data_IF_175810146943
#
_entry.id   IF_175810146943
#
_cell.length_a   1.000
_cell.length_b   1.000
_cell.length_c   1.000
_cell.angle_alpha   90.00
_cell.angle_beta   90.00
_cell.angle_gamma   90.00
#
_symmetry.space_group_name_H-M   'P 1'
#
loop_
_entity.id
_entity.type
_entity.pdbx_description
1 polymer ?
#
# COMPACT_ATOMS: atom_id res chain seq x y z
N UNK A 1 11.71 -14.44 65.22
CA UNK A 1 11.72 -14.87 66.28
C UNK A 1 12.82 -14.37 66.90
N UNK A 2 13.15 -13.47 67.87
CA UNK A 2 14.44 -13.85 68.52
C UNK A 2 14.11 -14.20 69.56
N UNK A 3 15.06 -14.64 70.99
CA UNK A 3 15.26 -14.37 72.21
C UNK A 3 16.38 -13.97 72.77
N UNK A 4 16.37 -13.03 73.81
CA UNK A 4 17.30 -12.94 74.37
C UNK A 4 17.12 -13.19 75.81
N UNK A 5 18.21 -14.00 76.17
CA UNK A 5 18.59 -14.31 77.18
C UNK A 5 19.12 -13.61 78.16
N UNK A 6 19.10 -13.64 79.49
CA UNK A 6 19.72 -12.63 80.69
C UNK A 6 19.98 -13.41 81.82
N UNK A 7 21.37 -12.85 82.57
CA UNK A 7 21.67 -13.33 84.05
C UNK A 7 22.19 -12.39 85.13
N UNK A 8 22.18 -12.51 86.03
CA UNK A 8 22.44 -11.58 86.82
C UNK A 8 23.96 -12.91 87.97
N UNK A 9 24.59 -12.36 88.22
CA UNK A 9 26.06 -12.75 88.87
C UNK A 9 25.73 -13.06 89.84
N UNK A 10 24.72 -12.84 90.91
CA UNK A 10 24.24 -13.50 91.94
C UNK A 10 24.04 -15.72 91.57
N UNK A 11 24.44 -16.51 92.10
CA UNK A 11 24.81 -17.47 91.81
C UNK A 11 23.77 -18.38 93.11
N UNK A 12 23.26 -17.96 94.26
CA UNK A 12 22.80 -17.95 95.40
C UNK A 12 21.75 -18.58 95.79
N UNK A 13 20.46 -18.25 95.13
CA UNK A 13 19.33 -18.72 94.33
C UNK A 13 18.75 -18.38 93.25
N UNK A 14 19.01 -19.02 92.17
CA UNK A 14 18.67 -18.75 90.87
C UNK A 14 16.98 -18.44 90.47
N UNK A 15 16.44 -19.86 91.06
CA UNK A 15 15.04 -20.15 91.30
C UNK A 15 13.84 -18.62 91.65
N UNK A 16 15.08 -18.27 92.72
CA UNK A 16 13.67 -16.71 93.35
C UNK A 16 14.44 -15.73 92.59
N UNK A 17 15.17 -15.55 91.76
CA UNK A 17 15.63 -13.95 91.24
C UNK A 17 13.62 -14.09 90.51
N UNK A 18 13.74 -12.39 90.27
CA UNK A 18 12.55 -11.88 89.86
C UNK A 18 12.81 -10.89 88.68
N UNK A 19 12.34 -11.02 87.58
CA UNK A 19 13.16 -9.79 86.91
C UNK A 19 12.02 -9.07 85.94
N UNK A 20 11.72 -8.00 85.73
CA UNK A 20 10.49 -6.84 85.16
C UNK A 20 10.89 -6.61 83.97
N UNK A 21 10.50 -6.55 83.00
CA UNK A 21 10.86 -6.36 81.79
C UNK A 21 9.84 -4.95 80.91
N UNK A 22 10.22 -4.03 80.27
CA UNK A 22 10.22 -3.19 79.51
C UNK A 22 10.23 -2.76 78.05
N UNK A 23 9.49 -3.04 77.35
CA UNK A 23 9.94 -2.49 75.49
C UNK A 23 8.99 -0.99 74.96
N UNK A 24 9.72 0.03 75.26
CA UNK A 24 9.17 1.04 74.48
C UNK A 24 8.80 0.94 73.08
N UNK A 25 8.01 0.75 72.72
CA UNK A 25 7.34 0.85 71.16
C UNK A 25 6.25 -0.72 70.91
N UNK A 26 6.21 -1.15 72.45
CA UNK A 26 5.57 -2.42 72.74
C UNK A 26 4.51 -2.72 73.77
N UNK A 27 5.28 -1.83 74.87
CA UNK A 27 4.71 -2.57 76.45
C UNK A 27 4.88 -0.95 77.26
N UNK A 28 4.22 -0.23 77.69
CA UNK A 28 4.25 1.31 78.75
C UNK A 28 4.73 0.61 79.89
N UNK A 29 4.73 -0.12 80.43
CA UNK A 29 4.24 -0.79 82.00
C UNK A 29 4.96 -2.12 81.96
N UNK A 30 5.94 -1.71 82.98
CA UNK A 30 6.77 -3.21 83.51
C UNK A 30 5.70 -4.15 84.07
N UNK A 31 6.72 -5.35 83.00
CA UNK A 31 5.78 -6.41 83.39
C UNK A 31 6.66 -7.90 83.89
N UNK A 32 6.31 -7.92 85.48
CA UNK A 32 7.17 -9.16 85.65
C UNK A 32 7.18 -10.60 84.93
N UNK A 33 8.47 -11.41 85.29
CA UNK A 33 8.42 -12.51 84.83
C UNK A 33 8.54 -13.77 86.11
N UNK A 34 7.96 -14.68 85.30
CA UNK A 34 8.13 -15.83 86.42
C UNK A 34 9.33 -16.19 87.22
N UNK A 35 9.61 -16.20 88.62
CA UNK A 35 10.30 -16.90 89.00
C UNK A 35 11.29 -17.91 88.35
N UNK A 36 12.54 -17.69 88.04
CA UNK A 36 13.62 -18.35 87.70
C UNK A 36 14.04 -18.40 85.85
N UNK A 37 13.03 -17.46 85.43
CA UNK A 37 12.46 -17.03 84.15
C UNK A 37 14.18 -16.08 83.62
N UNK A 38 14.81 -16.84 82.84
CA UNK A 38 15.46 -15.79 82.53
C UNK A 38 16.07 -14.99 81.14
N UNK A 39 14.39 -15.57 80.10
CA UNK A 39 14.41 -15.50 78.73
C UNK A 39 12.99 -14.35 78.29
N UNK A 40 13.11 -13.81 77.30
CA UNK A 40 11.69 -13.39 76.44
C UNK A 40 12.15 -13.80 74.97
N UNK A 41 11.00 -13.94 74.55
CA UNK A 41 11.41 -14.49 72.88
C UNK A 41 10.03 -13.22 72.68
N UNK A 42 10.57 -12.68 71.31
CA UNK A 42 8.88 -11.79 70.82
C UNK A 42 9.27 -12.49 69.48
N UNK A 43 8.03 -12.42 68.96
CA UNK A 43 8.01 -13.38 67.52
C UNK A 43 6.63 -12.09 66.61
N UNK A 44 7.06 -11.70 65.35
CA UNK A 44 6.59 -10.64 64.82
C UNK A 44 6.69 -9.09 65.11
N UNK A 45 7.81 -8.82 65.40
CA UNK A 45 8.10 -7.58 66.00
C UNK A 45 7.83 -6.30 64.31
N UNK A 46 7.21 -5.53 64.13
CA UNK A 46 7.48 -4.51 63.03
C UNK A 46 8.48 -4.18 63.15
N UNK A 47 8.91 -3.22 61.79
CA UNK A 47 10.42 -2.89 61.45
C UNK A 47 10.24 -1.28 62.39
N UNK A 48 11.18 -1.21 63.12
CA UNK A 48 11.18 -0.06 64.15
C UNK A 48 12.29 -0.11 65.06
N UNK A 49 12.63 1.00 65.72
CA UNK A 49 13.54 1.16 67.27
C UNK A 49 13.05 1.05 68.16
N UNK A 50 13.30 0.07 68.97
CA UNK A 50 12.97 -1.02 70.02
C UNK A 50 14.20 -0.37 71.51
N UNK A 51 13.47 -0.27 72.69
CA UNK A 51 14.76 -0.50 73.38
C UNK A 51 13.70 -0.95 74.78
N UNK A 52 14.65 -2.52 74.68
CA UNK A 52 14.14 -3.31 75.95
C UNK A 52 15.14 -2.93 77.09
N UNK A 53 14.34 -2.82 78.47
CA UNK A 53 14.61 -2.53 79.57
C UNK A 53 14.05 -3.88 80.42
N UNK A 54 15.51 -4.41 81.12
CA UNK A 54 15.61 -5.36 82.19
C UNK A 54 15.87 -4.70 83.33
N UNK A 55 14.84 -5.46 84.17
CA UNK A 55 14.71 -4.72 86.16
C UNK A 55 15.01 -5.97 87.05
N UNK A 56 16.27 -6.03 87.32
CA UNK A 56 16.34 -7.04 88.72
C UNK A 56 16.43 -6.41 89.92
N UNK A 57 15.48 -6.51 90.69
CA UNK A 57 15.65 -5.35 91.93
C UNK A 57 15.92 -3.74 91.81
N UNK A 58 17.20 -2.96 92.28
CA UNK A 58 17.24 -1.87 91.52
C UNK A 58 18.12 -1.33 90.25
N UNK A 59 18.44 -2.76 89.70
CA UNK A 59 19.38 -2.62 88.77
C UNK A 59 18.99 -2.46 87.25
N UNK A 60 18.73 -1.43 86.28
CA UNK A 60 17.86 -1.20 85.02
C UNK A 60 19.09 -1.49 84.23
N UNK A 61 18.90 -2.38 83.44
CA UNK A 61 19.85 -2.54 81.90
C UNK A 61 18.50 -2.33 80.45
N UNK A 62 19.85 -1.88 79.91
CA UNK A 62 18.89 -1.50 78.27
C UNK A 62 19.69 -1.73 77.23
N UNK A 63 19.00 -2.27 76.37
CA UNK A 63 19.27 -3.15 74.89
C UNK A 63 18.72 -2.72 73.88
N UNK A 64 19.23 -1.81 72.42
CA UNK A 64 18.79 -0.84 71.66
C UNK A 64 18.36 -2.06 70.22
N UNK A 65 17.36 -2.37 69.99
CA UNK A 65 17.04 -2.96 68.77
C UNK A 65 16.20 -2.69 67.75
N UNK A 66 17.18 -2.51 66.53
CA UNK A 66 16.83 -1.84 65.29
C UNK A 66 16.48 -2.72 64.21
N UNK A 67 14.84 -3.06 63.95
CA UNK A 67 14.43 -4.23 63.44
C UNK A 67 14.42 -3.35 61.49
N UNK A 68 15.31 -3.58 60.97
CA UNK A 68 15.05 -3.17 59.64
C UNK A 68 14.04 -3.49 58.33
N UNK A 69 13.71 -2.65 57.32
CA UNK A 69 12.04 -3.16 56.76
C UNK A 69 12.43 -4.03 55.88
N UNK A 70 11.79 -4.79 55.15
CA UNK A 70 12.78 -5.53 54.14
C UNK A 70 12.69 -4.54 53.02
N UNK A 71 13.48 -5.62 52.24
CA UNK A 71 14.08 -4.20 51.18
C UNK A 71 13.47 -4.29 49.94
N UNK A 72 12.01 -4.87 49.85
CA UNK A 72 10.94 -5.20 48.62
C UNK A 72 10.10 -3.87 49.26
N UNK A 73 10.02 -3.38 50.55
CA UNK A 73 9.18 -2.24 51.06
C UNK A 73 10.04 -1.13 50.82
N UNK A 74 11.00 -0.94 50.55
CA UNK A 74 12.12 0.30 50.49
C UNK A 74 11.50 1.25 49.43
N UNK A 75 11.37 2.02 49.68
CA UNK A 75 11.16 3.09 48.17
C UNK A 75 12.22 3.12 47.00
N UNK A 76 13.29 2.71 46.65
CA UNK A 76 13.88 2.29 45.68
C UNK A 76 13.57 1.37 44.79
N UNK A 77 13.06 -0.09 45.81
CA UNK A 77 12.62 -1.48 45.33
C UNK A 77 11.48 -0.80 44.42
N UNK A 78 10.72 -0.06 45.20
CA UNK A 78 9.37 0.29 44.50
C UNK A 78 9.16 1.00 43.05
N UNK A 79 10.48 2.06 42.72
CA UNK A 79 10.95 2.70 41.88
C UNK A 79 11.50 1.78 40.65
N UNK A 80 12.28 1.05 41.37
CA UNK A 80 12.49 0.15 40.56
C UNK A 80 11.95 -0.83 39.88
N UNK A 81 10.66 -1.48 40.18
CA UNK A 81 9.91 -2.24 39.99
C UNK A 81 8.95 -1.51 38.94
N UNK A 82 8.47 -0.06 39.47
CA UNK A 82 7.66 0.74 38.39
C UNK A 82 8.27 0.71 36.93
N UNK A 83 9.30 1.12 37.20
CA UNK A 83 10.39 1.12 35.84
C UNK A 83 10.28 0.54 35.02
N UNK A 84 10.85 -0.98 35.92
CA UNK A 84 10.60 -2.28 34.85
C UNK A 84 9.43 -2.79 34.45
N UNK A 85 8.47 -2.52 35.01
CA UNK A 85 7.06 -2.62 34.65
C UNK A 85 7.16 -1.60 33.20
N UNK A 86 6.80 -0.21 33.37
CA UNK A 86 7.08 1.04 32.55
C UNK A 86 8.23 0.50 31.17
N UNK A 87 8.96 -0.21 31.40
CA UNK A 87 9.84 -0.19 30.25
C UNK A 87 10.04 -1.49 29.81
N UNK A 88 8.73 -2.71 30.31
CA UNK A 88 7.87 -3.98 29.50
C UNK A 88 6.97 -3.68 29.06
N UNK A 89 6.11 -2.43 29.53
CA UNK A 89 5.19 -2.06 28.57
C UNK A 89 5.59 -1.18 27.20
N UNK A 90 6.75 -0.56 27.32
CA UNK A 90 7.40 0.25 26.46
C UNK A 90 7.69 -0.64 25.18
N UNK A 91 8.45 -1.85 25.87
CA UNK A 91 9.12 -2.91 25.40
C UNK A 91 7.66 -3.75 24.01
N UNK A 92 6.72 -4.18 24.85
CA UNK A 92 5.83 -4.47 24.40
C UNK A 92 4.76 -3.87 23.13
N UNK A 93 5.16 -2.38 23.53
CA UNK A 93 3.99 -1.32 22.36
C UNK A 93 4.78 -1.71 21.47
N UNK A 94 6.21 -1.36 21.71
CA UNK A 94 7.74 -1.01 20.39
C UNK A 94 7.22 -2.69 19.35
N UNK A 95 7.16 -3.54 20.09
CA UNK A 95 6.94 -4.94 18.74
C UNK A 95 5.35 -4.96 18.61
N UNK A 96 4.25 -4.43 18.93
CA UNK A 96 3.44 -4.25 18.82
C UNK A 96 3.97 -3.19 17.25
N UNK A 97 4.10 -2.59 17.28
CA UNK A 97 3.91 -0.98 16.89
C UNK A 97 4.26 -1.72 15.33
N UNK A 98 6.00 -2.21 15.57
CA UNK A 98 6.23 -2.91 14.41
C UNK A 98 5.80 -3.74 13.29
N UNK A 99 5.26 -4.84 14.25
CA UNK A 99 4.56 -5.65 13.42
C UNK A 99 3.06 -4.97 13.08
N UNK A 100 2.83 -4.32 13.12
CA UNK A 100 1.47 -3.50 12.48
C UNK A 100 2.10 -2.92 11.26
N UNK A 101 3.33 -1.93 11.45
CA UNK A 101 4.17 -1.54 10.40
C UNK A 101 4.35 -2.72 8.51
N UNK A 102 5.15 -4.05 9.39
CA UNK A 102 4.80 -4.97 8.91
C UNK A 102 3.96 -5.86 7.73
N UNK A 103 2.60 -5.52 8.64
CA UNK A 103 1.16 -5.90 7.91
C UNK A 103 0.94 -5.05 7.20
N UNK A 104 0.92 -3.65 7.29
CA UNK A 104 0.69 -2.52 6.77
C UNK A 104 1.27 -2.35 5.45
N UNK A 105 2.34 -2.42 5.33
CA UNK A 105 3.39 -2.77 4.19
C UNK A 105 3.22 -3.35 3.21
N UNK A 106 2.73 -4.61 3.57
CA UNK A 106 2.61 -6.21 2.64
C UNK A 106 1.17 -5.93 2.25
N UNK A 107 -0.08 -5.18 3.14
CA UNK A 107 -0.85 -5.25 2.26
C UNK A 107 -1.04 -4.35 1.15
N UNK A 108 -0.15 -2.74 1.58
CA UNK A 108 -0.16 -1.72 0.28
C UNK A 108 0.80 -2.42 -0.98
N UNK A 109 1.92 -3.61 -0.22
CA UNK A 109 2.69 -4.33 -1.56
C UNK A 109 1.86 -5.14 -2.46
N UNK A 110 1.24 -6.21 -2.01
CA UNK A 110 0.13 -7.07 -2.28
C UNK A 110 -0.75 -6.35 -3.48
N UNK A 111 -1.57 -5.41 -2.88
CA UNK A 111 -2.68 -3.87 -3.60
C UNK A 111 -1.80 -3.29 -5.24
N UNK A 112 -0.24 -3.10 -4.69
CA UNK A 112 0.26 -2.61 -5.80
C UNK A 112 0.56 -3.79 -7.10
N UNK A 113 0.35 -4.72 -6.55
CA UNK A 113 0.67 -6.27 -7.55
C UNK A 113 -0.08 -6.45 -8.08
N UNK A 114 -1.39 -6.59 -7.28
CA UNK A 114 -2.78 -6.53 -7.99
C UNK A 114 -2.89 -5.19 -9.41
N UNK A 115 -2.68 -3.91 -8.75
CA UNK A 115 -3.26 -2.94 -9.66
C UNK A 115 -2.25 -3.40 -10.80
N UNK A 116 -0.69 -3.67 -10.68
CA UNK A 116 -0.03 -3.85 -11.97
C UNK A 116 -0.41 -5.04 -12.30
N UNK A 117 -1.04 -6.09 -11.80
CA UNK A 117 -1.17 -7.45 -12.81
C UNK A 117 -2.48 -6.85 -13.67
N UNK A 118 -3.74 -5.93 -12.99
CA UNK A 118 -4.82 -5.44 -14.06
C UNK A 118 -4.25 -4.87 -14.89
N UNK A 119 -3.48 -3.71 -15.14
CA UNK A 119 -3.06 -2.80 -15.67
C UNK A 119 -2.27 -3.87 -17.17
N UNK A 120 -1.37 -4.83 -16.62
CA UNK A 120 -0.90 -5.56 -17.33
C UNK A 120 -1.74 -6.06 -18.26
N UNK A 121 -2.83 -6.76 -17.79
CA UNK A 121 -4.00 -7.72 -18.30
C UNK A 121 -4.70 -6.46 -19.50
N UNK A 122 -4.94 -5.89 -18.34
CA UNK A 122 -5.79 -4.43 -19.64
C UNK A 122 -5.03 -4.25 -20.90
N UNK A 123 -3.64 -3.79 -20.76
CA UNK A 123 -2.75 -3.24 -22.12
C UNK A 123 -2.49 -5.09 -22.69
N UNK A 124 -2.91 -5.92 -22.54
CA UNK A 124 -2.43 -7.16 -23.09
C UNK A 124 -4.02 -7.23 -23.96
N UNK A 125 -4.83 -7.04 -23.57
CA UNK A 125 -6.30 -7.32 -24.06
C UNK A 125 -6.48 -5.98 -25.24
N UNK A 126 -5.79 -4.75 -24.91
CA UNK A 126 -5.89 -3.56 -26.13
C UNK A 126 -5.03 -3.98 -27.07
N UNK A 127 -3.79 -4.24 -26.69
CA UNK A 127 -2.57 -4.88 -28.27
C UNK A 127 -3.51 -5.53 -28.73
N UNK A 128 -4.26 -7.14 -28.09
CA UNK A 128 -4.90 -7.97 -28.57
C UNK A 128 -6.33 -6.91 -29.49
N UNK A 129 -6.75 -6.50 -29.29
CA UNK A 129 -7.79 -5.73 -29.76
C UNK A 129 -7.62 -4.98 -30.93
N UNK A 130 -5.92 -4.30 -30.91
CA UNK A 130 -5.02 -3.81 -31.42
C UNK A 130 -4.93 -4.66 -32.84
N UNK A 131 -4.32 -5.46 -32.42
CA UNK A 131 -3.81 -6.44 -33.76
C UNK A 131 -5.05 -6.80 -34.33
N UNK A 132 -5.85 -7.73 -33.95
CA UNK A 132 -7.06 -7.75 -34.34
C UNK A 132 -7.42 -6.99 -35.70
N UNK A 133 -7.72 -5.44 -35.47
CA UNK A 133 -8.01 -4.94 -36.06
C UNK A 133 -7.19 -4.74 -37.31
N UNK A 134 -5.52 -4.87 -36.94
CA UNK A 134 -4.49 -4.49 -38.20
C UNK A 134 -4.89 -5.89 -38.71
N UNK A 135 -5.46 -6.69 -38.52
CA UNK A 135 -4.79 -8.73 -39.56
C UNK A 135 -6.56 -7.96 -40.20
N UNK A 136 -7.57 -7.88 -39.74
CA UNK A 136 -8.67 -7.88 -40.59
C UNK A 136 -8.48 -6.80 -41.44
N UNK A 137 -7.94 -5.64 -40.99
CA UNK A 137 -8.24 -4.68 -41.74
C UNK A 137 -6.75 -5.31 -43.22
N UNK A 138 -5.96 -5.81 -42.74
CA UNK A 138 -4.71 -6.03 -43.78
C UNK A 138 -5.20 -7.07 -44.75
N UNK A 139 -6.14 -8.46 -44.44
CA UNK A 139 -6.97 -9.10 -45.05
C UNK A 139 -7.27 -8.31 -46.26
N UNK A 140 -8.41 -7.77 -45.41
CA UNK A 140 -9.02 -6.96 -46.62
C UNK A 140 -8.17 -6.22 -47.79
N UNK A 141 -7.41 -5.33 -47.63
CA UNK A 141 -6.25 -4.88 -47.85
C UNK A 141 -5.64 -5.83 -49.17
N UNK A 142 -5.20 -6.35 -48.44
CA UNK A 142 -4.69 -7.73 -49.58
C UNK A 142 -5.72 -8.12 -50.73
N UNK A 143 -6.88 -8.36 -50.06
CA UNK A 143 -7.89 -8.62 -51.06
C UNK A 143 -8.35 -7.48 -52.25
N UNK A 144 -8.11 -6.85 -51.71
CA UNK A 144 -8.25 -5.15 -52.71
C UNK A 144 -7.34 -5.06 -53.86
N UNK A 145 -5.66 -5.29 -53.75
CA UNK A 145 -4.69 -5.44 -54.38
C UNK A 145 -5.24 -6.72 -55.02
N UNK A 146 -5.41 -7.76 -55.04
CA UNK A 146 -5.61 -9.14 -55.57
C UNK A 146 -6.46 -8.31 -56.88
N UNK A 147 -7.48 -7.65 -56.95
CA UNK A 147 -8.76 -7.23 -57.23
C UNK A 147 -7.61 -6.39 -58.28
N UNK A 148 -7.62 -5.31 -57.82
CA UNK A 148 -6.69 -4.33 -58.40
C UNK A 148 -5.86 -4.83 -59.23
N UNK A 149 -4.81 -6.26 -58.91
CA UNK A 149 -3.77 -7.19 -59.81
C UNK A 149 -4.68 -7.40 -61.07
N UNK A 150 -5.94 -8.16 -61.04
CA UNK A 150 -6.63 -9.04 -61.22
C UNK A 150 -7.09 -7.92 -62.79
N UNK A 151 -7.55 -6.42 -62.18
CA UNK A 151 -7.88 -5.62 -63.22
C UNK A 151 -6.99 -4.78 -64.03
N UNK A 152 -5.48 -4.80 -63.54
CA UNK A 152 -4.24 -4.16 -64.39
C UNK A 152 -3.67 -5.11 -65.29
N UNK A 153 -3.91 -6.72 -64.93
CA UNK A 153 -3.40 -7.76 -65.71
C UNK A 153 -4.47 -7.76 -67.01
N UNK A 154 -5.91 -7.88 -66.80
CA UNK A 154 -6.95 -7.92 -67.83
C UNK A 154 -6.63 -6.41 -68.64
N UNK A 155 -6.27 -5.25 -68.06
CA UNK A 155 -5.89 -3.90 -68.59
C UNK A 155 -4.70 -4.18 -69.79
N UNK A 156 -3.81 -4.89 -69.27
CA UNK A 156 -2.64 -5.09 -69.69
C UNK A 156 -2.89 -6.12 -70.98
N UNK A 157 -3.51 -7.36 -70.50
CA UNK A 157 -3.77 -8.13 -71.49
C UNK A 157 -4.72 -7.48 -73.13
N UNK A 158 -5.12 -6.33 -72.72
CA UNK A 158 -6.30 -5.75 -73.89
C UNK A 158 -5.18 -4.31 -74.63
N UNK A 159 -4.60 -4.94 -75.61
CA UNK A 159 -4.25 -4.21 -76.63
C UNK A 159 -5.09 -2.77 -77.25
N UNK A 160 -4.48 -1.72 -76.61
CA UNK A 160 -5.30 -0.34 -76.72
C UNK A 160 -6.42 0.14 -77.48
N UNK A 161 -6.96 -1.01 -78.44
CA UNK A 161 -8.42 -0.60 -78.90
C UNK A 161 -9.79 -1.03 -78.63
N UNK A 162 -9.80 -1.71 -77.97
CA UNK A 162 -11.49 -2.45 -77.50
C UNK A 162 -11.97 -1.81 -76.62
N UNK A 163 -13.24 -0.66 -77.27
CA UNK A 163 -14.14 0.10 -76.03
C UNK A 163 -14.64 -0.86 -75.40
N UNK A 164 -15.54 -1.59 -75.78
CA UNK A 164 -16.14 -2.51 -75.01
C UNK A 164 -15.75 -3.35 -73.95
N UNK A 165 -14.55 -3.27 -74.28
CA UNK A 165 -13.89 -4.24 -72.97
C UNK A 165 -13.47 -3.28 -72.38
N UNK A 166 -12.95 -2.06 -72.44
CA UNK A 166 -12.78 -0.94 -71.95
C UNK A 166 -13.91 -0.41 -70.56
N UNK A 167 -15.22 -0.32 -71.55
CA UNK A 167 -16.43 -0.66 -70.65
C UNK A 167 -16.95 -1.34 -69.32
N UNK A 168 -15.93 -2.27 -70.02
CA UNK A 168 -16.76 -3.63 -68.68
C UNK A 168 -15.73 -3.59 -67.69
N UNK A 169 -15.04 -3.47 -67.34
CA UNK A 169 -13.40 -3.07 -66.53
C UNK A 169 -14.27 -2.34 -65.96
N UNK A 170 -14.44 -0.52 -66.75
CA UNK A 170 -15.26 -0.05 -65.77
C UNK A 170 -16.19 0.04 -65.12
N UNK A 171 -17.03 -1.44 -65.60
CA UNK A 171 -18.07 -1.41 -64.76
C UNK A 171 -17.76 -2.62 -63.76
N UNK A 172 -16.75 -3.07 -63.57
CA UNK A 172 -15.98 -3.92 -62.51
C UNK A 172 -16.18 -2.87 -61.84
N UNK A 173 -14.63 -2.10 -62.03
CA UNK A 173 -14.45 -0.70 -61.11
C UNK A 173 -15.39 -0.36 -60.62
N UNK A 174 -16.70 -0.07 -61.51
CA UNK A 174 -17.84 0.75 -61.04
C UNK A 174 -18.68 0.10 -59.44
N UNK A 175 -18.44 -1.37 -59.98
CA UNK A 175 -18.99 -2.18 -58.85
C UNK A 175 -18.52 -2.22 -57.46
N UNK A 176 -17.17 -2.36 -57.83
CA UNK A 176 -15.76 -2.70 -56.57
C UNK A 176 -15.93 -1.29 -56.08
N UNK A 177 -16.36 -0.14 -56.87
CA UNK A 177 -16.41 1.24 -55.65
C UNK A 177 -17.94 1.52 -55.10
N UNK A 178 -18.46 0.60 -55.83
CA UNK A 178 -19.95 0.90 -55.04
C UNK A 178 -20.74 -0.51 -54.04
N UNK A 179 -19.66 -1.54 -53.81
CA UNK A 179 -19.68 -2.28 -52.36
C UNK A 179 -19.59 -1.55 -51.10
N UNK A 180 -20.64 -1.16 -50.19
CA UNK A 180 -20.42 -0.82 -49.33
C UNK A 180 -19.25 0.13 -48.72
N UNK A 181 -18.97 1.36 -48.70
CA UNK A 181 -18.63 2.33 -48.18
C UNK A 181 -17.79 1.70 -47.22
N UNK A 182 -16.61 1.28 -47.41
CA UNK A 182 -15.19 0.93 -45.95
C UNK A 182 -15.41 1.75 -45.30
N UNK A 183 -15.24 3.25 -45.20
CA UNK A 183 -15.76 4.15 -44.11
C UNK A 183 -16.45 3.95 -43.29
N UNK A 184 -17.66 3.19 -43.54
CA UNK A 184 -19.32 3.15 -42.99
C UNK A 184 -18.75 2.23 -42.00
N UNK A 185 -18.51 1.14 -42.28
CA UNK A 185 -17.86 -0.44 -41.63
C UNK A 185 -16.96 0.25 -40.55
N UNK A 186 -15.82 0.74 -40.80
CA UNK A 186 -14.98 1.17 -40.14
C UNK A 186 -15.45 2.37 -39.35
N UNK A 187 -16.80 3.06 -39.34
CA UNK A 187 -17.30 4.08 -38.39
C UNK A 187 -18.58 3.41 -37.35
N UNK A 188 -18.82 2.11 -38.17
CA UNK A 188 -19.56 1.25 -36.97
C UNK A 188 -18.39 0.52 -35.80
N UNK A 189 -16.83 -0.29 -36.78
CA UNK A 189 -16.44 -0.88 -35.77
C UNK A 189 -15.54 0.42 -34.57
N UNK A 190 -15.33 1.68 -35.05
CA UNK A 190 -14.69 3.07 -34.40
C UNK A 190 -15.58 3.05 -33.08
N UNK A 191 -16.95 3.14 -33.72
CA UNK A 191 -18.15 3.47 -32.74
C UNK A 191 -18.03 3.02 -31.40
N UNK A 192 -18.14 1.61 -31.71
CA UNK A 192 -17.83 0.57 -30.83
C UNK A 192 -16.60 0.30 -29.67
N UNK A 193 -15.77 1.36 -30.43
CA UNK A 193 -14.20 1.31 -29.48
C UNK A 193 -14.01 2.31 -28.89
N UNK A 194 -14.15 3.51 -29.82
CA UNK A 194 -14.14 4.58 -29.37
C UNK A 194 -15.41 5.22 -28.96
N UNK A 195 -16.38 5.19 -28.15
CA UNK A 195 -17.81 5.74 -28.02
C UNK A 195 -17.65 7.36 -28.12
N UNK A 196 -18.18 7.72 -28.55
CA UNK A 196 -18.64 9.47 -28.53
C UNK A 196 -18.00 9.97 -29.40
N UNK A 197 -15.81 9.83 -29.71
CA UNK A 197 -15.56 10.25 -30.73
C UNK A 197 -15.53 10.69 -31.62
N UNK A 198 -16.25 10.08 -32.67
CA UNK A 198 -16.29 10.57 -34.05
C UNK A 198 -17.49 12.02 -33.98
N UNK A 199 -18.61 11.42 -32.41
CA UNK A 199 -19.61 12.41 -32.30
C UNK A 199 -18.66 13.47 -32.07
N UNK A 200 -18.22 13.97 -31.08
CA UNK A 200 -17.37 14.96 -29.80
C UNK A 200 -16.81 15.44 -30.93
N UNK A 201 -15.73 14.71 -31.45
CA UNK A 201 -15.05 15.80 -32.51
C UNK A 201 -15.39 16.34 -33.78
N UNK A 202 -16.75 15.71 -34.21
CA UNK A 202 -16.74 16.25 -35.48
C UNK A 202 -18.30 16.99 -34.92
N UNK A 203 -18.83 17.57 -33.93
CA UNK A 203 -19.65 18.80 -33.30
C UNK A 203 -18.57 20.01 -33.29
N UNK A 204 -17.42 19.17 -32.40
CA UNK A 204 -16.29 20.74 -32.19
C UNK A 204 -15.87 21.11 -33.69
N UNK A 205 -15.19 20.58 -34.22
CA UNK A 205 -14.92 20.78 -36.16
C UNK A 205 -15.23 20.11 -37.21
N UNK A 206 -16.58 21.06 -37.34
CA UNK A 206 -17.27 20.68 -38.22
C UNK A 206 -17.04 21.27 -39.64
N UNK A 207 -15.69 22.09 -39.99
CA UNK A 207 -15.38 22.07 -41.06
C UNK A 207 -14.32 21.59 -41.51
N UNK A 208 -14.07 20.22 -40.77
CA UNK A 208 -13.38 19.03 -40.98
C UNK A 208 -14.03 18.50 -42.07
N UNK A 209 -13.56 17.87 -43.28
CA UNK A 209 -13.44 17.61 -44.58
C UNK A 209 -13.75 15.27 -43.82
N UNK A 210 -14.56 14.68 -44.39
CA UNK A 210 -14.45 12.72 -44.11
C UNK A 210 -13.37 12.80 -44.06
N UNK A 211 -12.37 13.21 -44.97
CA UNK A 211 -10.70 12.94 -45.10
C UNK A 211 -9.96 13.18 -43.86
N UNK A 212 -10.46 14.20 -43.00
CA UNK A 212 -9.20 14.90 -41.76
C UNK A 212 -10.08 14.18 -40.96
N UNK A 213 -11.58 13.70 -40.83
CA UNK A 213 -12.22 12.68 -39.59
C UNK A 213 -11.40 11.52 -39.84
N UNK A 214 -11.79 10.96 -41.04
CA UNK A 214 -10.45 9.93 -41.03
C UNK A 214 -9.63 9.64 -40.52
N UNK A 215 -8.64 10.51 -40.95
CA UNK A 215 -6.80 10.70 -40.50
C UNK A 215 -7.26 10.41 -38.99
N UNK A 216 -8.27 11.89 -38.04
CA UNK A 216 -7.73 11.85 -36.78
C UNK A 216 -8.13 10.71 -36.06
N UNK A 217 -9.21 9.41 -36.64
CA UNK A 217 -9.62 8.50 -36.12
C UNK A 217 -8.62 7.67 -36.54
N UNK A 218 -7.15 7.08 -37.36
CA UNK A 218 -6.50 6.42 -37.44
C UNK A 218 -5.27 6.95 -36.60
N UNK A 219 -5.36 7.92 -36.40
CA UNK A 219 -4.33 8.47 -35.89
C UNK A 219 -4.49 8.31 -34.03
N UNK A 220 -5.97 8.44 -33.99
CA UNK A 220 -6.44 8.40 -32.12
C UNK A 220 -6.20 6.62 -32.12
N UNK A 221 -6.39 5.72 -33.15
CA UNK A 221 -5.99 4.65 -33.32
C UNK A 221 -4.44 4.24 -33.37
N UNK A 222 -3.78 5.00 -32.85
CA UNK A 222 -2.31 5.15 -32.67
C UNK A 222 -1.47 4.37 -33.92
N UNK A 223 -2.30 4.40 -35.08
CA UNK A 223 -1.42 3.49 -36.20
C UNK A 223 -0.29 4.31 -36.89
N UNK A 224 1.03 3.67 -37.23
CA UNK A 224 2.17 4.48 -37.73
C UNK A 224 2.01 5.12 -39.29
N UNK A 225 2.54 6.01 -39.78
CA UNK A 225 2.34 6.80 -40.62
C UNK A 225 2.30 5.82 -42.18
N UNK A 226 3.34 4.39 -41.76
CA UNK A 226 3.11 3.38 -43.08
C UNK A 226 1.59 2.63 -42.71
N UNK A 227 1.34 2.17 -41.55
CA UNK A 227 -0.17 1.58 -41.95
C UNK A 227 -1.09 2.69 -42.32
N UNK A 228 -0.95 4.00 -41.58
CA UNK A 228 -2.16 4.93 -42.07
C UNK A 228 -2.03 5.16 -43.84
N UNK A 229 -0.71 4.97 -44.63
CA UNK A 229 -0.86 5.24 -45.54
C UNK A 229 -1.37 4.04 -46.23
N UNK A 230 -1.23 2.89 -45.79
CA UNK A 230 -1.69 1.62 -46.59
C UNK A 230 -3.55 1.76 -46.34
N UNK A 231 -3.84 2.24 -45.44
CA UNK A 231 -5.46 2.87 -44.77
C UNK A 231 -6.51 3.55 -45.92
N UNK A 232 -5.33 4.81 -46.41
CA UNK A 232 -5.74 6.10 -46.99
C UNK A 232 -5.60 5.68 -48.39
N UNK A 233 -4.85 4.84 -48.85
CA UNK A 233 -4.09 4.66 -50.15
C UNK A 233 -3.60 5.83 -50.07
N UNK A 234 -2.55 6.21 -49.51
CA UNK A 234 -1.64 7.27 -50.58
C UNK A 234 -0.45 6.75 -49.75
N UNK A 235 0.93 7.79 -50.70
CA UNK A 235 1.67 7.66 -49.92
C UNK A 235 2.35 8.37 -48.33
N UNK A 236 3.00 7.69 -48.10
CA UNK A 236 3.78 8.46 -46.43
C UNK A 236 3.88 9.78 -46.38
N UNK A 237 4.12 10.08 -47.41
CA UNK A 237 4.38 11.85 -47.88
C UNK A 237 2.90 12.53 -47.85
N UNK A 238 2.32 12.07 -48.27
CA UNK A 238 0.74 12.25 -48.82
C UNK A 238 0.39 12.34 -46.96
N UNK A 239 0.15 11.15 -46.34
CA UNK A 239 -0.15 11.01 -45.12
C UNK A 239 0.56 12.36 -44.13
N UNK A 240 1.88 12.75 -43.47
CA UNK A 240 2.47 13.49 -43.21
C UNK A 240 2.07 15.24 -43.59
N UNK A 241 1.60 15.33 -45.26
CA UNK A 241 1.04 16.47 -45.32
C UNK A 241 -0.36 16.65 -44.66
N UNK A 242 -1.00 15.39 -44.68
CA UNK A 242 -2.48 14.86 -44.51
C UNK A 242 -2.54 15.40 -42.92
N UNK A 243 -1.56 15.25 -42.08
CA UNK A 243 -1.48 15.59 -40.39
C UNK A 243 -1.17 16.93 -40.34
N UNK A 244 0.00 17.31 -41.30
CA UNK A 244 -0.20 19.35 -41.37
C UNK A 244 -1.30 19.73 -41.42
N UNK A 245 -1.82 20.04 -42.48
CA UNK A 245 -3.40 20.09 -43.16
C UNK A 245 -3.89 20.03 -41.97
N UNK A 246 -4.45 18.79 -40.94
CA UNK A 246 -5.12 18.91 -40.28
C UNK A 246 -5.06 19.48 -39.41
N UNK A 247 -3.71 19.23 -38.41
CA UNK A 247 -3.52 20.68 -37.58
C UNK A 247 -3.83 21.88 -37.60
N UNK A 248 -3.46 22.57 -39.00
CA UNK A 248 -3.99 23.97 -39.60
C UNK A 248 -5.51 23.70 -39.12
N UNK A 249 -6.23 22.92 -39.95
CA UNK A 249 -7.91 22.95 -39.83
C UNK A 249 -8.44 23.00 -38.11
N UNK A 250 -7.34 22.53 -37.52
CA UNK A 250 -7.88 22.42 -36.05
C UNK A 250 -7.22 23.81 -35.27
N UNK A 251 -6.58 24.67 -35.86
CA UNK A 251 -6.28 25.73 -35.51
C UNK A 251 -4.86 25.49 -34.39
N UNK A 252 -4.56 24.59 -34.53
CA UNK A 252 -3.08 24.10 -33.46
C UNK A 252 -1.94 24.83 -33.78
N UNK A 253 -1.58 25.28 -32.93
CA UNK A 253 0.03 25.97 -33.23
C UNK A 253 1.41 24.94 -33.32
N UNK A 254 1.79 25.34 -33.80
CA UNK A 254 3.46 24.67 -33.88
C UNK A 254 4.16 23.57 -33.24
N UNK A 255 3.85 24.40 -31.88
CA UNK A 255 4.49 22.95 -30.69
C UNK A 255 3.42 22.31 -30.46
N UNK A 256 1.98 22.70 -30.40
CA UNK A 256 1.15 21.90 -30.28
C UNK A 256 1.20 20.63 -30.40
N UNK A 257 1.27 19.27 -29.86
CA UNK A 257 0.87 17.99 -30.18
C UNK A 257 -0.80 17.45 -30.70
N UNK A 258 -0.21 17.36 -32.02
CA UNK A 258 -2.02 17.25 -32.43
C UNK A 258 -2.11 15.38 -32.13
N UNK A 259 -1.50 14.20 -31.84
CA UNK A 259 -2.00 13.11 -31.35
C UNK A 259 -2.81 13.59 -29.76
N UNK A 260 -1.87 14.09 -29.23
CA UNK A 260 -2.41 14.60 -28.04
C UNK A 260 -3.64 15.04 -27.77
N UNK A 261 -3.73 16.40 -28.91
CA UNK A 261 -4.67 16.98 -29.04
C UNK A 261 -6.35 16.06 -29.18
N UNK A 262 -6.34 15.26 -30.41
CA UNK A 262 -6.97 14.22 -30.66
C UNK A 262 -7.28 13.39 -29.61
N UNK A 263 -6.47 12.77 -28.57
CA UNK A 263 -6.90 11.88 -27.43
C UNK A 263 -7.40 12.42 -26.56
N UNK A 264 -7.56 14.04 -26.57
CA UNK A 264 -8.01 14.68 -25.75
C UNK A 264 -10.21 14.47 -25.49
N UNK A 265 -10.40 14.12 -27.02
CA UNK A 265 -11.78 13.93 -26.95
C UNK A 265 -12.53 12.41 -26.45
#
# INVERSE_FOLDING_TARGET
PFTIYFSNFDYTNPQNEKYYIKIDGINDNWISLENGKNNITYTNLSPGDYSLQIKNNNDIRSLNIVIRPPFWDTLWFKIILSLAVISLLLFLFRIYFLRREEKLEKQILTSKMEILKLNNEKYKSDIKISNSKLLSFSAQMAYKNTVLNEIKDKLNSIGSNNPLEIKRIIRILDNEINEENYWDQFNIYFDKVDKNFLNTFSKKHPTLTNNDIRMASLLRLKLSTKEISALLNISVRGVEKGKYRLKKRLGLSADQDLIKYINNF
#
